data_IF_142904963438
#
_entry.id   IF_142904963438
#
_cell.length_a   1.000
_cell.length_b   1.000
_cell.length_c   1.000
_cell.angle_alpha   90.00
_cell.angle_beta   90.00
_cell.angle_gamma   90.00
#
_symmetry.space_group_name_H-M   'P 1'
#
loop_
_entity.id
_entity.type
_entity.pdbx_description
1 polymer ?
#
# COMPACT_ATOMS: atom_id res chain seq x y z
N UNK A 1 -39.68 -28.91 -169.58
CA UNK A 1 -40.73 -30.34 -169.83
C UNK A 1 -40.20 -31.39 -170.38
N UNK A 2 -40.14 -32.16 -169.38
CA UNK A 2 -40.05 -33.50 -170.11
C UNK A 2 -40.97 -34.27 -170.29
N UNK A 3 -40.45 -35.34 -171.47
CA UNK A 3 -41.38 -36.22 -172.02
C UNK A 3 -41.40 -37.85 -171.49
N UNK A 4 -42.19 -38.57 -171.37
CA UNK A 4 -42.33 -39.83 -170.36
C UNK A 4 -41.76 -40.67 -170.95
N UNK A 5 -41.01 -41.52 -169.54
CA UNK A 5 -40.01 -42.60 -169.71
C UNK A 5 -40.83 -43.78 -170.35
N UNK A 6 -39.16 -44.77 -170.92
CA UNK A 6 -39.77 -46.08 -171.13
C UNK A 6 -38.18 -46.72 -171.36
N UNK A 7 -38.32 -47.93 -170.66
CA UNK A 7 -37.04 -48.72 -169.83
C UNK A 7 -36.45 -47.86 -168.55
N UNK A 8 -36.59 -47.23 -168.44
CA UNK A 8 -36.31 -46.32 -167.23
C UNK A 8 -35.24 -45.06 -166.95
N UNK A 9 -34.98 -44.74 -168.05
CA UNK A 9 -34.57 -43.22 -167.61
C UNK A 9 -34.95 -41.94 -168.65
N UNK A 10 -35.16 -41.51 -167.63
CA UNK A 10 -35.80 -39.19 -168.29
C UNK A 10 -34.70 -38.90 -169.13
N UNK A 11 -35.23 -38.27 -169.84
CA UNK A 11 -33.50 -37.56 -170.99
C UNK A 11 -33.94 -36.01 -170.70
N UNK A 12 -32.99 -35.46 -170.37
CA UNK A 12 -32.42 -34.03 -169.86
C UNK A 12 -33.24 -32.90 -170.76
N UNK A 13 -33.59 -31.70 -170.07
CA UNK A 13 -34.57 -30.96 -170.73
C UNK A 13 -34.04 -29.84 -170.81
N UNK A 14 -34.89 -28.71 -171.40
CA UNK A 14 -33.97 -27.27 -172.16
C UNK A 14 -35.13 -26.59 -171.49
N UNK A 15 -33.94 -25.19 -171.34
CA UNK A 15 -34.80 -23.58 -170.99
C UNK A 15 -35.75 -23.19 -172.47
N UNK A 16 -36.59 -22.12 -171.66
CA UNK A 16 -37.47 -21.03 -173.08
C UNK A 16 -37.51 -19.54 -172.33
N UNK A 17 -36.94 -19.00 -171.32
CA UNK A 17 -37.36 -18.09 -170.78
C UNK A 17 -35.76 -16.86 -171.49
N UNK A 18 -36.21 -16.08 -172.32
CA UNK A 18 -35.56 -14.74 -172.50
C UNK A 18 -35.64 -13.47 -171.72
N UNK A 19 -34.59 -12.24 -171.54
CA UNK A 19 -34.67 -11.53 -170.66
C UNK A 19 -35.36 -10.30 -170.70
N UNK A 20 -36.41 -10.02 -169.37
CA UNK A 20 -37.11 -8.32 -169.93
C UNK A 20 -36.34 -7.30 -168.64
N UNK A 21 -36.87 -6.29 -169.40
CA UNK A 21 -35.68 -4.80 -169.16
C UNK A 21 -35.76 -3.99 -168.19
N UNK A 22 -35.24 -3.10 -167.55
CA UNK A 22 -35.31 -2.26 -166.48
C UNK A 22 -36.12 -1.11 -166.69
N UNK A 23 -36.72 -0.79 -165.71
CA UNK A 23 -37.76 0.25 -165.60
C UNK A 23 -36.87 1.56 -164.67
N UNK A 24 -37.04 2.66 -165.25
CA UNK A 24 -36.42 3.97 -164.34
C UNK A 24 -36.79 4.67 -163.06
N UNK A 25 -36.13 5.69 -163.00
CA UNK A 25 -35.55 6.72 -161.31
C UNK A 25 -37.14 7.35 -161.14
N UNK A 26 -37.24 7.16 -159.75
CA UNK A 26 -38.32 7.97 -159.12
C UNK A 26 -37.45 9.33 -158.49
N UNK A 27 -38.16 11.12 -158.78
CA UNK A 27 -37.90 12.27 -158.19
C UNK A 27 -37.73 12.28 -157.24
N UNK A 28 -36.95 13.90 -156.53
CA UNK A 28 -37.22 13.99 -155.36
C UNK A 28 -37.66 14.50 -154.40
N UNK A 29 -37.90 13.55 -152.91
CA UNK A 29 -38.70 14.10 -151.91
C UNK A 29 -38.61 15.75 -151.41
N UNK A 30 -40.05 16.25 -151.26
CA UNK A 30 -40.07 17.54 -151.04
C UNK A 30 -39.66 17.65 -149.40
N UNK A 31 -39.11 19.04 -148.77
CA UNK A 31 -38.37 18.93 -147.67
C UNK A 31 -39.57 18.94 -146.83
N UNK A 32 -38.74 17.71 -145.23
CA UNK A 32 -40.14 17.84 -143.97
C UNK A 32 -40.46 18.47 -143.06
N UNK A 33 -41.79 19.09 -143.34
CA UNK A 33 -41.88 20.05 -141.86
C UNK A 33 -41.95 19.93 -140.72
N UNK A 34 -41.97 21.59 -140.51
CA UNK A 34 -41.40 21.70 -138.77
C UNK A 34 -41.84 20.99 -137.91
N UNK A 35 -40.58 20.50 -137.29
CA UNK A 35 -41.32 19.83 -136.09
C UNK A 35 -42.16 20.65 -134.86
N UNK A 36 -43.36 19.54 -134.49
CA UNK A 36 -43.99 20.40 -133.54
C UNK A 36 -43.27 20.86 -132.44
N UNK A 37 -44.10 21.93 -131.90
CA UNK A 37 -43.46 21.83 -130.20
C UNK A 37 -43.56 21.26 -128.96
N UNK A 38 -42.39 21.09 -129.07
CA UNK A 38 -41.92 19.75 -127.41
C UNK A 38 -42.65 20.11 -126.25
N UNK A 39 -43.43 19.56 -126.34
CA UNK A 39 -44.70 18.95 -124.62
C UNK A 39 -44.10 19.23 -123.71
N UNK A 40 -44.62 20.13 -122.73
CA UNK A 40 -44.83 20.60 -121.25
C UNK A 40 -43.49 19.61 -121.06
N UNK A 41 -42.20 19.95 -120.05
CA UNK A 41 -41.89 18.53 -119.44
C UNK A 41 -42.37 18.21 -117.72
N UNK A 42 -42.57 17.16 -118.03
CA UNK A 42 -42.60 16.20 -116.45
C UNK A 42 -42.07 16.48 -115.71
N UNK A 43 -42.24 17.46 -114.41
CA UNK A 43 -41.57 17.84 -113.39
C UNK A 43 -41.87 17.02 -112.39
N UNK A 44 -40.57 16.47 -111.14
CA UNK A 44 -40.72 16.06 -110.25
C UNK A 44 -39.61 16.50 -109.21
N UNK A 45 -40.09 17.00 -107.81
CA UNK A 45 -39.81 16.94 -106.90
C UNK A 45 -39.63 16.15 -105.58
N UNK A 46 -38.76 16.44 -104.62
CA UNK A 46 -39.26 16.11 -103.64
C UNK A 46 -40.25 16.91 -102.30
N UNK A 47 -41.06 16.20 -101.92
CA UNK A 47 -41.66 17.57 -100.66
C UNK A 47 -41.14 17.54 -99.46
N UNK A 48 -42.18 16.96 -98.33
CA UNK A 48 -41.45 16.59 -97.11
C UNK A 48 -41.11 15.23 -96.90
N UNK A 49 -39.98 15.21 -95.89
CA UNK A 49 -39.23 13.58 -95.56
C UNK A 49 -39.65 13.77 -93.74
N UNK A 50 -40.02 12.68 -93.41
CA UNK A 50 -40.55 12.50 -92.36
C UNK A 50 -40.25 11.48 -91.91
N UNK A 51 -39.40 11.16 -90.51
CA UNK A 51 -39.12 10.23 -89.75
C UNK A 51 -40.56 9.26 -88.81
N UNK A 52 -41.01 8.33 -89.40
CA UNK A 52 -41.90 7.57 -88.90
C UNK A 52 -41.53 6.65 -87.55
N UNK A 53 -42.63 6.45 -86.78
CA UNK A 53 -42.14 5.41 -85.66
C UNK A 53 -41.58 4.01 -85.93
N UNK A 54 -40.83 3.43 -85.26
CA UNK A 54 -40.31 2.01 -85.33
C UNK A 54 -40.51 1.38 -85.89
N UNK A 55 -40.62 0.39 -86.31
CA UNK A 55 -41.47 -0.90 -87.04
C UNK A 55 -43.00 -0.66 -88.04
N UNK A 56 -42.95 0.61 -88.31
CA UNK A 56 -44.17 1.01 -89.55
C UNK A 56 -43.51 1.03 -90.67
N UNK A 57 -44.58 1.10 -91.76
CA UNK A 57 -44.08 0.81 -93.00
C UNK A 57 -43.83 2.01 -93.74
N UNK A 58 -42.36 1.65 -94.96
CA UNK A 58 -42.09 3.01 -94.82
C UNK A 58 -43.32 3.67 -96.61
N UNK A 59 -43.97 4.77 -96.79
CA UNK A 59 -44.75 5.57 -97.49
C UNK A 59 -44.09 6.28 -98.48
N UNK A 60 -44.69 6.72 -100.03
CA UNK A 60 -44.42 7.59 -100.87
C UNK A 60 -45.39 7.81 -101.04
N UNK A 61 -46.15 9.50 -101.14
CA UNK A 61 -47.37 9.79 -101.79
C UNK A 61 -46.66 10.92 -102.21
N UNK A 62 -47.42 11.01 -103.77
CA UNK A 62 -47.46 12.27 -104.74
C UNK A 62 -48.39 13.30 -104.18
N UNK A 63 -47.96 14.32 -103.42
CA UNK A 63 -48.66 15.92 -103.26
C UNK A 63 -49.25 16.66 -104.03
N UNK A 64 -48.42 16.55 -105.33
CA UNK A 64 -48.47 17.23 -106.24
C UNK A 64 -49.59 16.86 -107.28
N UNK A 65 -49.50 16.99 -108.63
CA UNK A 65 -50.26 16.84 -110.17
C UNK A 65 -49.88 15.43 -110.60
N UNK A 66 -49.91 15.12 -111.03
CA UNK A 66 -49.74 13.70 -112.41
C UNK A 66 -48.12 14.39 -113.46
N UNK A 67 -48.76 15.62 -113.83
CA UNK A 67 -47.25 16.47 -114.43
C UNK A 67 -46.28 17.05 -113.60
N UNK A 68 -46.89 17.79 -112.61
CA UNK A 68 -45.81 18.29 -111.71
C UNK A 68 -45.39 17.35 -110.50
N UNK A 69 -45.13 16.18 -110.63
CA UNK A 69 -45.09 15.30 -109.09
C UNK A 69 -44.35 16.41 -107.61
N UNK A 70 -44.61 16.22 -106.36
CA UNK A 70 -44.53 16.10 -105.74
C UNK A 70 -44.51 15.26 -104.75
N UNK A 71 -43.27 14.48 -104.36
CA UNK A 71 -43.11 12.94 -103.50
C UNK A 71 -43.22 13.36 -102.34
N UNK A 72 -44.05 13.37 -101.22
CA UNK A 72 -43.79 13.57 -99.98
C UNK A 72 -43.00 11.90 -98.84
N UNK A 73 -42.17 11.66 -98.14
CA UNK A 73 -42.11 10.21 -97.85
C UNK A 73 -42.15 9.99 -96.43
N UNK A 74 -42.15 9.11 -95.66
CA UNK A 74 -42.37 8.80 -94.89
C UNK A 74 -41.28 7.98 -94.23
N UNK A 75 -40.15 7.83 -93.68
CA UNK A 75 -39.08 6.60 -93.59
C UNK A 75 -39.35 6.19 -91.55
N UNK A 76 -39.76 5.21 -91.48
CA UNK A 76 -39.58 4.70 -90.15
C UNK A 76 -38.22 4.78 -89.64
N UNK A 77 -38.02 5.30 -88.18
CA UNK A 77 -37.09 4.91 -87.53
C UNK A 77 -36.83 3.60 -87.38
N UNK A 78 -35.58 3.23 -87.11
CA UNK A 78 -34.86 2.03 -86.68
C UNK A 78 -35.83 1.66 -85.16
N UNK A 79 -35.83 0.45 -85.18
CA UNK A 79 -35.69 -0.12 -83.60
C UNK A 79 -34.46 0.55 -82.44
N UNK A 80 -35.25 0.71 -81.45
CA UNK A 80 -33.99 1.31 -80.46
C UNK A 80 -33.49 0.27 -80.05
N UNK A 81 -32.15 -0.04 -80.31
CA UNK A 81 -30.57 -0.84 -80.03
C UNK A 81 -30.81 -1.78 -78.84
N UNK A 82 -30.71 -2.97 -78.66
CA UNK A 82 -30.91 -4.14 -77.57
C UNK A 82 -30.53 -2.65 -76.64
N UNK A 83 -30.41 -2.96 -75.50
CA UNK A 83 -29.62 -2.56 -74.25
C UNK A 83 -28.54 -2.99 -74.10
N UNK A 84 -27.65 -2.45 -73.52
CA UNK A 84 -25.93 -2.79 -73.82
C UNK A 84 -26.20 -3.93 -72.69
N UNK A 85 -25.15 -4.91 -73.02
CA UNK A 85 -25.19 -5.99 -71.91
C UNK A 85 -24.59 -5.25 -70.68
N UNK A 86 -25.40 -5.74 -69.39
CA UNK A 86 -25.16 -5.42 -68.05
C UNK A 86 -23.04 -5.79 -68.19
N UNK A 87 -22.33 -4.46 -67.82
CA UNK A 87 -20.78 -4.56 -67.26
C UNK A 87 -20.49 -5.91 -66.80
N UNK A 88 -19.51 -6.12 -66.72
CA UNK A 88 -19.10 -7.19 -65.99
C UNK A 88 -18.94 -7.04 -64.63
N UNK A 89 -19.55 -7.59 -63.47
CA UNK A 89 -19.31 -7.49 -61.81
C UNK A 89 -17.98 -7.52 -61.86
N UNK A 90 -17.20 -6.35 -61.50
CA UNK A 90 -16.37 -6.91 -60.86
C UNK A 90 -16.08 -6.92 -59.40
N UNK A 91 -15.61 -8.53 -59.74
CA UNK A 91 -15.59 -9.16 -58.29
C UNK A 91 -15.17 -8.46 -57.59
N UNK A 92 -14.90 -8.12 -56.27
CA UNK A 92 -14.62 -7.50 -55.21
C UNK A 92 -14.25 -8.54 -54.02
N UNK A 93 -13.27 -9.18 -54.32
CA UNK A 93 -13.11 -10.67 -53.23
C UNK A 93 -12.28 -9.51 -52.48
N UNK A 94 -13.04 -9.52 -51.11
CA UNK A 94 -12.04 -9.25 -49.87
C UNK A 94 -11.75 -10.31 -49.20
N UNK A 95 -10.80 -11.12 -48.77
CA UNK A 95 -10.17 -11.59 -47.96
C UNK A 95 -10.27 -11.02 -46.54
N UNK A 96 -10.19 -11.94 -45.54
CA UNK A 96 -10.38 -10.79 -44.18
C UNK A 96 -9.02 -10.55 -43.93
N UNK A 97 -8.74 -9.40 -42.91
CA UNK A 97 -9.71 -8.69 -42.18
C UNK A 97 -10.34 -7.76 -43.39
N UNK A 98 -10.36 -7.66 -44.93
CA UNK A 98 -11.08 -6.69 -45.53
C UNK A 98 -12.45 -7.50 -45.49
N UNK A 99 -13.48 -6.66 -45.46
CA UNK A 99 -14.96 -7.01 -45.26
C UNK A 99 -15.69 -6.69 -46.55
N UNK A 100 -16.26 -6.80 -47.65
CA UNK A 100 -17.41 -6.35 -48.71
C UNK A 100 -19.15 -6.36 -48.34
N UNK A 101 -19.71 -5.88 -48.08
CA UNK A 101 -21.20 -5.46 -48.55
C UNK A 101 -21.44 -5.35 -49.78
N UNK A 102 -21.93 -6.16 -50.41
CA UNK A 102 -22.49 -6.38 -51.73
C UNK A 102 -24.05 -5.39 -51.66
N UNK A 103 -24.51 -5.46 -50.66
CA UNK A 103 -26.30 -4.99 -50.86
C UNK A 103 -25.96 -3.28 -50.62
N UNK A 104 -24.49 -2.88 -49.96
CA UNK A 104 -24.52 -1.31 -49.76
C UNK A 104 -23.49 -0.71 -50.30
N UNK A 105 -22.38 -1.83 -51.30
CA UNK A 105 -21.25 -1.48 -51.99
C UNK A 105 -20.32 -0.91 -51.32
N UNK A 106 -20.54 -1.01 -50.27
CA UNK A 106 -19.59 -0.45 -48.74
C UNK A 106 -18.30 -1.47 -48.76
N UNK A 107 -16.83 -0.99 -48.60
CA UNK A 107 -15.76 -1.65 -48.10
C UNK A 107 -15.22 -1.23 -46.69
N UNK A 108 -15.30 -2.12 -45.90
CA UNK A 108 -15.00 -2.41 -44.54
C UNK A 108 -13.79 -3.11 -44.08
N UNK A 109 -13.42 -2.62 -42.58
CA UNK A 109 -12.05 -3.17 -41.52
C UNK A 109 -12.96 -3.95 -40.72
N UNK A 110 -13.22 -5.56 -40.50
CA UNK A 110 -14.01 -5.51 -39.08
C UNK A 110 -12.72 -5.36 -37.95
N UNK A 111 -13.77 -5.12 -37.20
CA UNK A 111 -13.13 -4.27 -35.95
C UNK A 111 -12.26 -5.47 -34.90
N UNK A 112 -11.32 -5.29 -34.40
CA UNK A 112 -10.08 -6.58 -34.02
C UNK A 112 -10.84 -6.90 -32.05
N UNK A 113 -12.26 -7.23 -32.41
CA UNK A 113 -12.69 -7.85 -31.32
C UNK A 113 -13.92 -9.22 -31.26
N UNK A 114 -13.48 -9.54 -32.53
CA UNK A 114 -13.69 -10.64 -33.00
C UNK A 114 -12.46 -11.81 -33.76
N UNK A 115 -12.42 -12.79 -33.65
CA UNK A 115 -11.54 -14.06 -33.97
C UNK A 115 -11.50 -14.25 -35.85
N UNK A 116 -11.55 -13.14 -36.11
CA UNK A 116 -11.29 -12.54 -37.42
C UNK A 116 -9.96 -12.87 -38.22
N UNK A 117 -9.82 -13.59 -39.00
CA UNK A 117 -8.53 -14.21 -39.68
C UNK A 117 -7.43 -12.95 -39.62
N UNK A 118 -6.22 -12.48 -40.23
CA UNK A 118 -5.45 -11.29 -40.89
C UNK A 118 -5.49 -9.99 -40.07
N UNK A 119 -6.25 -9.99 -39.06
CA UNK A 119 -6.36 -8.54 -38.17
C UNK A 119 -5.69 -8.76 -37.34
N UNK A 120 -5.62 -9.76 -36.58
CA UNK A 120 -4.25 -10.21 -35.78
C UNK A 120 -3.93 -12.04 -35.50
N UNK A 121 -2.88 -12.21 -35.40
CA UNK A 121 -2.57 -13.59 -35.46
C UNK A 121 -3.61 -13.78 -34.28
N UNK A 122 -3.56 -15.37 -34.01
CA UNK A 122 -4.12 -15.78 -32.44
C UNK A 122 -3.22 -16.15 -31.83
N UNK A 123 -1.84 -15.67 -32.35
CA UNK A 123 -1.17 -15.59 -30.85
C UNK A 123 -1.38 -13.88 -30.39
N UNK A 124 -1.37 -13.37 -31.34
CA UNK A 124 -1.39 -12.33 -30.91
C UNK A 124 -2.89 -11.56 -30.02
N UNK A 125 -3.84 -12.06 -30.62
CA UNK A 125 -5.16 -12.63 -29.48
C UNK A 125 -5.27 -12.70 -28.21
N UNK A 126 -4.58 -14.21 -28.02
CA UNK A 126 -3.85 -14.59 -26.59
C UNK A 126 -3.60 -13.19 -26.12
N UNK A 127 -2.34 -13.05 -26.26
CA UNK A 127 -1.69 -11.86 -25.65
C UNK A 127 -2.72 -10.73 -25.42
N UNK A 128 -3.14 -10.16 -26.40
CA UNK A 128 -4.26 -9.08 -26.03
C UNK A 128 -5.17 -9.87 -24.90
N UNK A 129 -6.07 -10.52 -24.94
CA UNK A 129 -7.14 -10.95 -24.19
C UNK A 129 -6.11 -11.57 -22.48
N UNK A 130 -4.97 -11.82 -22.92
CA UNK A 130 -4.19 -12.01 -21.44
C UNK A 130 -3.57 -10.92 -21.10
N UNK A 131 -4.36 -9.72 -21.21
CA UNK A 131 -4.25 -8.74 -20.89
C UNK A 131 -5.29 -7.87 -20.31
N UNK A 132 -5.99 -8.70 -19.18
CA UNK A 132 -7.27 -8.66 -18.25
C UNK A 132 -6.93 -8.09 -16.75
N UNK A 133 -6.93 -6.60 -17.04
CA UNK A 133 -7.24 -6.25 -15.32
C UNK A 133 -6.47 -5.09 -15.29
N UNK A 134 -6.21 -4.20 -13.91
CA UNK A 134 -5.34 -2.78 -13.86
C UNK A 134 -3.73 -3.01 -14.20
N UNK A 135 -3.13 -2.15 -15.30
CA UNK A 135 -2.23 -1.65 -15.48
C UNK A 135 -0.96 -3.00 -15.26
N UNK A 136 -0.10 -3.64 -16.19
CA UNK A 136 0.93 -4.34 -16.54
C UNK A 136 2.00 -3.85 -17.31
N UNK A 137 2.29 -2.11 -17.03
CA UNK A 137 4.28 -1.87 -17.19
C UNK A 137 4.59 -2.31 -16.23
N UNK A 138 6.09 -3.30 -16.34
CA UNK A 138 6.56 -3.81 -15.50
C UNK A 138 6.33 -3.68 -13.96
N UNK A 139 5.50 -4.67 -13.19
CA UNK A 139 6.44 -4.70 -11.88
C UNK A 139 6.20 -6.53 -11.44
N UNK A 140 7.27 -7.14 -12.02
CA UNK A 140 7.20 -8.33 -11.07
C UNK A 140 7.55 -7.96 -9.48
N UNK A 141 6.79 -7.59 -8.89
CA UNK A 141 7.23 -7.48 -7.41
C UNK A 141 7.13 -9.29 -6.81
N UNK A 142 7.91 -9.79 -6.64
CA UNK A 142 8.51 -11.31 -6.09
C UNK A 142 8.29 -10.89 -4.51
N UNK A 143 6.95 -11.03 -3.59
CA UNK A 143 7.14 -10.85 -2.52
C UNK A 143 7.11 -12.49 -2.46
N UNK A 144 8.40 -13.04 -1.72
CA UNK A 144 8.52 -14.25 -1.33
C UNK A 144 8.08 -14.00 0.14
N UNK A 145 7.57 -14.30 0.61
CA UNK A 145 7.20 -14.92 1.67
C UNK A 145 5.84 -14.80 2.98
N UNK A 146 5.66 -13.74 3.95
CA UNK A 146 4.74 -13.91 5.36
C UNK A 146 3.32 -12.85 4.18
N UNK A 147 3.93 -11.91 3.34
CA UNK A 147 3.27 -10.69 3.15
C UNK A 147 2.70 -11.33 1.91
N UNK A 148 1.30 -11.22 1.80
CA UNK A 148 0.22 -11.65 0.36
C UNK A 148 -0.69 -10.65 0.15
N UNK A 149 -0.15 -10.14 -1.23
CA UNK A 149 -1.51 -9.38 -1.81
C UNK A 149 -2.19 -9.50 -2.80
N UNK A 150 -3.15 -9.85 -2.66
CA UNK A 150 -4.40 -9.30 -3.89
C UNK A 150 -5.24 -8.71 -4.32
N UNK A 151 -5.38 -8.31 -5.36
CA UNK A 151 -7.01 -7.44 -5.53
C UNK A 151 -6.01 -6.81 -7.17
N UNK A 152 -7.16 -6.37 -8.25
CA UNK A 152 -6.76 -5.45 -9.15
C UNK A 152 -6.89 -3.39 -8.76
N UNK A 153 -5.55 -2.67 -8.49
CA UNK A 153 -6.06 -1.81 -8.38
C UNK A 153 -5.54 -1.11 -6.96
N UNK A 154 -5.91 -1.85 -5.62
CA UNK A 154 -5.18 -1.87 -4.38
C UNK A 154 -4.53 -2.96 -3.66
N UNK A 155 -3.70 -2.83 -3.47
CA UNK A 155 -2.48 -4.27 -2.61
C UNK A 155 -3.14 -3.61 -1.11
N UNK A 156 -4.02 -4.29 -0.48
CA UNK A 156 -3.96 -4.49 1.25
C UNK A 156 -3.10 -5.55 1.56
N UNK A 157 -1.88 -4.88 2.32
CA UNK A 157 -0.51 -6.25 2.53
C UNK A 157 -1.55 -6.86 4.12
N UNK A 158 -1.76 -7.36 4.13
CA UNK A 158 -1.95 -7.97 5.50
C UNK A 158 -1.09 -9.45 5.95
N UNK A 159 -0.65 -8.49 7.20
CA UNK A 159 0.02 -9.60 7.97
C UNK A 159 -0.45 -10.38 9.21
N UNK A 160 -0.55 -11.67 8.96
CA UNK A 160 -1.49 -12.18 9.72
C UNK A 160 -0.61 -12.04 11.14
N UNK A 161 -1.72 -12.31 12.44
CA UNK A 161 -0.73 -12.38 14.18
C UNK A 161 0.43 -13.70 13.81
N UNK A 162 -0.65 -14.61 13.25
CA UNK A 162 0.36 -15.97 13.43
C UNK A 162 1.90 -16.10 12.44
N UNK A 163 1.96 -14.82 11.26
CA UNK A 163 3.36 -14.58 10.92
C UNK A 163 4.15 -13.38 11.42
N UNK A 164 3.73 -13.19 12.17
CA UNK A 164 4.08 -11.68 12.98
C UNK A 164 4.85 -12.45 14.48
N UNK A 165 4.12 -13.09 15.00
CA UNK A 165 4.58 -14.09 16.20
C UNK A 165 5.15 -15.33 16.06
N UNK A 166 4.59 -16.39 15.08
CA UNK A 166 5.79 -17.37 14.60
C UNK A 166 7.22 -16.84 14.04
N UNK A 167 7.34 -16.24 13.55
CA UNK A 167 8.33 -15.73 13.36
C UNK A 167 9.24 -14.52 13.82
N UNK A 168 8.94 -13.82 14.69
CA UNK A 168 9.64 -12.72 15.48
C UNK A 168 9.52 -12.64 17.25
N UNK A 169 8.53 -13.60 17.37
CA UNK A 169 8.58 -13.64 18.71
C UNK A 169 9.04 -15.31 18.92
N UNK A 170 8.88 -16.01 18.53
CA UNK A 170 9.65 -17.62 18.78
C UNK A 170 11.26 -17.47 18.44
N UNK A 171 11.75 -17.77 20.25
CA UNK A 171 13.24 -17.61 20.66
C UNK A 171 13.69 -16.12 21.49
N UNK A 172 12.32 -15.19 21.70
CA UNK A 172 12.41 -13.85 22.92
C UNK A 172 12.83 -14.76 23.94
N UNK A 173 14.43 -13.96 24.33
CA UNK A 173 15.02 -13.56 25.31
C UNK A 173 15.38 -12.64 25.89
N UNK A 174 14.87 -12.36 27.42
CA UNK A 174 15.23 -11.35 28.17
C UNK A 174 16.57 -11.02 28.13
N UNK A 175 16.70 -10.03 28.17
CA UNK A 175 18.15 -9.76 27.95
C UNK A 175 19.17 -8.17 28.03
N UNK A 176 19.46 -7.49 29.70
CA UNK A 176 19.45 -5.95 29.27
C UNK A 176 20.87 -5.78 28.39
N UNK A 177 20.45 -4.95 28.04
CA UNK A 177 21.52 -3.58 27.52
C UNK A 177 21.09 -2.58 26.17
N UNK A 178 22.10 -1.72 26.07
CA UNK A 178 21.79 -0.40 24.97
C UNK A 178 21.20 -0.62 23.67
N UNK A 179 20.34 -0.05 23.09
CA UNK A 179 19.62 -0.47 21.63
C UNK A 179 20.59 0.43 20.76
N UNK A 180 20.88 -0.20 19.96
CA UNK A 180 21.81 -0.15 19.00
C UNK A 180 21.19 -0.05 17.24
N UNK A 181 21.65 0.95 16.78
CA UNK A 181 21.44 1.18 15.55
C UNK A 181 21.07 -0.38 14.57
N UNK A 182 22.03 -1.23 15.13
CA UNK A 182 22.29 -2.63 14.18
C UNK A 182 20.93 -3.59 14.81
N UNK A 183 20.52 -3.30 15.81
CA UNK A 183 19.66 -4.24 16.39
C UNK A 183 18.16 -4.37 15.32
N UNK A 184 18.00 -5.62 15.81
CA UNK A 184 16.75 -5.72 15.21
C UNK A 184 14.87 -5.18 16.20
N UNK A 185 14.30 -4.77 15.27
CA UNK A 185 12.84 -4.47 16.78
C UNK A 185 12.89 -6.12 17.81
N UNK A 186 13.12 -7.04 17.26
CA UNK A 186 13.20 -8.05 18.61
C UNK A 186 14.20 -8.24 19.60
N UNK A 187 15.63 -7.60 18.80
CA UNK A 187 16.43 -7.40 19.71
C UNK A 187 16.28 -5.91 20.79
N UNK A 188 15.75 -5.30 20.18
CA UNK A 188 15.37 -3.85 20.74
C UNK A 188 14.72 -4.38 22.46
N UNK A 189 13.25 -5.01 21.76
CA UNK A 189 12.05 -5.43 22.49
C UNK A 189 13.08 -6.07 24.10
N UNK A 190 14.05 -7.11 23.52
CA UNK A 190 14.66 -7.89 24.67
C UNK A 190 15.23 -6.92 25.34
N UNK A 191 16.23 -6.21 24.92
CA UNK A 191 16.93 -5.51 25.43
C UNK A 191 16.07 -4.56 26.72
N UNK A 192 15.07 -3.77 26.39
CA UNK A 192 14.20 -3.17 26.68
C UNK A 192 13.71 -3.66 28.05
N UNK A 193 13.27 -5.03 27.73
CA UNK A 193 12.70 -6.07 28.84
C UNK A 193 13.52 -6.21 29.57
N UNK A 194 14.81 -6.33 29.30
CA UNK A 194 15.75 -7.22 30.35
C UNK A 194 16.08 -5.60 31.20
N UNK A 195 16.40 -4.87 30.31
CA UNK A 195 16.65 -3.36 30.95
C UNK A 195 15.63 -3.12 32.66
N UNK A 196 14.52 -3.19 32.05
CA UNK A 196 12.99 -3.34 33.12
C UNK A 196 13.22 -4.45 33.88
N UNK A 197 14.08 -4.91 33.44
CA UNK A 197 13.88 -6.53 34.72
C UNK A 197 15.71 -6.20 35.22
N UNK A 198 16.49 -5.53 35.10
CA UNK A 198 17.57 -5.44 35.63
C UNK A 198 17.61 -4.15 36.46
N UNK A 199 17.07 -2.94 36.38
CA UNK A 199 16.42 -2.03 37.34
C UNK A 199 15.36 -2.47 38.28
N UNK A 200 14.52 -3.72 38.32
CA UNK A 200 13.80 -4.06 39.20
C UNK A 200 14.64 -5.19 40.45
N UNK A 201 16.04 -5.80 39.57
CA UNK A 201 16.64 -6.42 40.26
C UNK A 201 17.63 -5.79 41.20
N UNK A 202 18.44 -4.89 40.70
CA UNK A 202 19.33 -3.93 41.34
C UNK A 202 18.66 -3.14 42.25
N UNK A 203 17.27 -2.78 42.28
CA UNK A 203 16.36 -2.26 43.59
C UNK A 203 16.22 -3.35 44.38
N UNK A 204 16.47 -4.49 44.04
CA UNK A 204 15.77 -5.36 45.15
C UNK A 204 17.61 -6.02 46.03
N UNK A 205 18.65 -5.55 44.95
CA UNK A 205 19.78 -6.17 45.46
C UNK A 205 20.65 -4.93 46.39
N UNK A 206 19.90 -3.64 46.49
CA UNK A 206 20.23 -2.49 47.54
C UNK A 206 19.95 -2.99 48.74
N UNK A 207 20.44 -3.18 49.70
CA UNK A 207 20.75 -3.35 50.94
C UNK A 207 20.81 -2.00 51.55
N UNK A 208 20.95 -0.73 51.00
CA UNK A 208 21.35 0.25 51.11
C UNK A 208 20.55 1.32 50.68
N UNK A 209 19.86 2.17 51.44
CA UNK A 209 18.81 2.96 51.10
C UNK A 209 19.76 4.17 49.90
N UNK A 210 19.19 3.75 48.79
CA UNK A 210 19.76 4.59 47.21
C UNK A 210 18.65 5.56 47.11
N UNK A 211 18.70 7.22 47.92
CA UNK A 211 17.95 7.98 47.13
C UNK A 211 17.99 7.95 46.13
N UNK A 212 17.13 7.95 45.29
CA UNK A 212 16.99 8.03 43.76
C UNK A 212 17.12 9.38 42.95
N UNK A 213 18.32 9.70 42.73
CA UNK A 213 18.70 11.16 43.23
C UNK A 213 19.27 11.38 41.59
N UNK A 214 18.89 10.60 40.60
CA UNK A 214 18.81 11.04 38.90
C UNK A 214 17.69 9.86 38.19
N UNK A 215 16.36 10.30 38.39
CA UNK A 215 15.36 10.66 37.06
C UNK A 215 14.20 11.05 37.30
N UNK A 216 13.82 11.87 38.50
CA UNK A 216 12.54 12.25 38.94
C UNK A 216 11.58 12.89 37.94
N UNK A 217 12.65 13.85 37.18
CA UNK A 217 12.14 14.98 36.16
C UNK A 217 10.90 14.27 35.21
N UNK A 218 10.60 13.18 35.45
CA UNK A 218 9.93 12.78 34.49
C UNK A 218 7.97 12.50 34.80
N UNK A 219 8.28 12.15 36.09
CA UNK A 219 6.81 11.87 36.87
C UNK A 219 6.61 13.35 37.23
N UNK A 220 5.44 13.65 35.98
CA UNK A 220 4.58 15.05 36.55
C UNK A 220 4.21 15.10 37.98
N UNK A 221 4.58 16.04 38.68
CA UNK A 221 3.65 17.06 39.80
C UNK A 221 2.51 16.31 40.96
N UNK A 222 2.04 15.01 40.31
CA UNK A 222 1.12 14.75 41.24
C UNK A 222 1.52 13.04 41.71
N UNK A 223 2.29 12.70 42.17
CA UNK A 223 2.85 11.80 43.00
C UNK A 223 3.61 11.82 43.95
N UNK A 224 3.99 12.78 44.88
CA UNK A 224 4.97 12.45 45.91
C UNK A 224 4.52 11.46 46.55
N UNK A 225 4.57 10.09 46.14
CA UNK A 225 4.14 8.91 46.89
C UNK A 225 5.52 8.13 46.89
N UNK A 226 6.86 8.16 47.85
CA UNK A 226 7.80 7.08 48.24
C UNK A 226 7.35 6.28 47.89
N UNK A 227 8.27 5.61 46.52
CA UNK A 227 7.85 4.58 45.77
C UNK A 227 8.83 3.28 46.36
N UNK A 228 8.34 2.84 47.20
CA UNK A 228 8.39 1.58 47.49
C UNK A 228 7.89 1.00 46.00
N UNK A 229 9.03 0.13 45.45
CA UNK A 229 8.84 -0.70 44.08
C UNK A 229 7.35 -1.33 44.54
N UNK A 230 6.03 -0.97 43.40
CA UNK A 230 5.23 -1.68 43.17
C UNK A 230 5.39 -2.31 42.33
N UNK A 231 6.43 -3.78 41.88
CA UNK A 231 6.09 -4.70 41.01
C UNK A 231 5.27 -5.99 41.44
N UNK A 232 3.86 -5.82 41.18
CA UNK A 232 3.22 -6.87 41.15
C UNK A 232 2.88 -7.61 42.10
N UNK A 233 1.93 -6.90 43.02
CA UNK A 233 1.18 -7.28 44.43
C UNK A 233 -0.15 -7.70 44.28
N UNK A 234 -0.47 -9.04 43.89
CA UNK A 234 -1.27 -9.96 44.08
C UNK A 234 -1.40 -10.96 45.20
N UNK A 235 -0.24 -10.33 46.35
CA UNK A 235 -0.31 -10.90 47.84
C UNK A 235 -0.25 -10.31 48.35
N UNK A 236 -1.20 -10.76 49.67
CA UNK A 236 -0.79 -9.77 50.88
C UNK A 236 0.27 -8.98 51.27
N UNK A 237 0.70 -7.40 51.25
CA UNK A 237 1.43 -6.98 52.07
C UNK A 237 1.51 -6.90 53.31
N UNK A 238 2.50 -7.74 53.66
CA UNK A 238 3.13 -7.57 54.67
C UNK A 238 3.98 -6.34 54.58
N UNK A 239 3.42 -4.95 55.14
CA UNK A 239 3.95 -3.73 55.62
C UNK A 239 5.06 -4.30 55.90
N UNK A 240 6.44 -4.40 55.55
CA UNK A 240 7.93 -4.24 55.96
C UNK A 240 7.76 -4.17 57.39
N UNK A 241 7.35 -4.18 58.80
CA UNK A 241 7.39 -4.41 59.85
C UNK A 241 8.90 -3.08 59.71
N UNK A 242 8.32 -2.24 60.46
CA UNK A 242 9.91 -0.88 60.46
C UNK A 242 10.33 -1.50 62.19
N UNK A 243 11.25 -2.74 61.90
CA UNK A 243 11.52 -3.48 62.78
C UNK A 243 13.14 -2.91 63.59
N UNK A 244 13.42 -1.95 63.32
CA UNK A 244 14.36 -0.92 64.10
C UNK A 244 13.97 0.66 63.82
N UNK A 245 12.98 0.98 64.78
CA UNK A 245 12.68 2.34 65.01
C UNK A 245 13.95 3.20 65.85
N UNK A 246 14.69 4.11 65.43
CA UNK A 246 16.05 4.59 66.44
C UNK A 246 15.45 5.30 67.14
N UNK A 247 15.90 5.05 68.80
CA UNK A 247 15.38 5.53 69.92
C UNK A 247 16.50 6.24 70.82
N UNK A 248 15.57 7.40 71.68
CA UNK A 248 16.83 8.17 72.33
C UNK A 248 15.89 8.29 73.73
N UNK A 249 16.73 8.11 74.80
CA UNK A 249 16.01 8.34 75.98
C UNK A 249 17.34 9.79 76.68
N UNK A 250 17.07 10.95 76.89
CA UNK A 250 18.13 11.63 77.45
C UNK A 250 17.93 11.83 79.28
N UNK A 251 18.30 11.50 79.91
CA UNK A 251 18.15 12.06 81.48
C UNK A 251 18.70 12.68 82.37
N UNK A 252 18.49 13.88 82.99
CA UNK A 252 19.02 14.93 83.60
C UNK A 252 19.42 14.36 85.02
N UNK A 253 20.58 14.06 85.59
CA UNK A 253 20.72 13.09 87.07
C UNK A 253 21.06 14.12 87.87
N UNK A 254 21.30 15.45 87.92
CA UNK A 254 21.72 16.56 89.06
C UNK A 254 20.75 17.89 88.36
N UNK A 255 21.41 18.76 89.40
CA UNK A 255 20.47 20.06 89.21
C UNK A 255 21.44 20.67 88.04
N UNK A 256 22.35 20.82 87.36
CA UNK A 256 23.14 20.62 86.58
C UNK A 256 24.81 21.67 87.87
N UNK A 257 24.25 22.07 88.75
CA UNK A 257 24.92 23.08 89.36
C UNK A 257 25.73 23.18 90.66
N UNK A 258 25.00 22.09 91.58
CA UNK A 258 25.72 21.12 92.19
C UNK A 258 26.45 20.31 92.51
N UNK A 259 27.80 20.22 93.19
CA UNK A 259 28.87 18.57 92.82
C UNK A 259 27.75 17.31 93.20
N UNK A 260 27.98 16.62 92.44
CA UNK A 260 27.37 15.07 92.64
C UNK A 260 28.24 14.72 94.17
N UNK A 261 27.67 13.53 93.72
CA UNK A 261 27.60 12.49 95.04
C UNK A 261 27.38 11.49 94.62
N UNK A 262 28.18 10.62 95.24
CA UNK A 262 27.92 8.70 95.31
C UNK A 262 26.01 8.80 95.21
N UNK A 263 25.82 7.31 95.79
CA UNK A 263 24.55 7.06 96.06
C UNK A 263 23.81 6.15 94.80
N UNK A 264 22.60 5.33 95.32
CA UNK A 264 21.64 4.68 94.66
C UNK A 264 20.65 5.53 94.39
N UNK A 265 20.31 4.56 93.12
CA UNK A 265 18.64 5.28 92.63
C UNK A 265 19.16 7.43 92.83
N UNK A 266 19.77 7.88 92.13
CA UNK A 266 19.67 9.24 92.23
C UNK A 266 18.90 9.61 91.07
N UNK A 267 18.42 8.99 90.33
CA UNK A 267 16.82 8.68 89.60
C UNK A 267 16.59 7.71 89.07
N UNK A 268 15.35 7.45 89.30
CA UNK A 268 14.59 6.52 89.13
C UNK A 268 13.57 6.91 88.13
N UNK A 269 13.32 5.85 87.33
CA UNK A 269 12.11 6.16 85.78
C UNK A 269 12.01 5.25 85.67
N UNK A 270 10.55 5.05 84.86
CA UNK A 270 9.82 4.22 83.93
C UNK A 270 10.19 3.51 82.22
N UNK A 271 10.72 2.47 82.09
CA UNK A 271 10.58 2.72 80.24
C UNK A 271 9.29 2.89 79.72
N UNK A 272 8.85 3.99 78.59
CA UNK A 272 8.27 4.44 77.98
C UNK A 272 7.68 3.38 76.92
N UNK A 273 8.73 2.31 76.70
CA UNK A 273 8.45 1.49 75.46
C UNK A 273 10.03 0.62 76.08
N UNK A 274 9.68 -1.14 74.94
CA UNK A 274 10.95 -1.87 75.46
C UNK A 274 11.86 -1.35 73.98
N UNK A 275 12.84 -1.33 74.57
CA UNK A 275 14.25 -0.79 74.28
C UNK A 275 15.19 -1.80 73.65
N UNK A 276 15.64 -2.27 72.54
CA UNK A 276 16.64 -2.65 72.64
C UNK A 276 18.32 -1.73 72.53
N UNK A 277 19.05 -1.57 73.58
CA UNK A 277 19.78 -0.55 74.00
C UNK A 277 21.64 -1.24 73.34
N UNK A 278 21.79 0.22 71.95
CA UNK A 278 22.83 -0.05 71.39
C UNK A 278 23.90 0.50 72.23
N UNK A 279 23.74 1.31 72.93
CA UNK A 279 24.91 2.50 73.61
C UNK A 279 24.36 3.29 74.51
N UNK A 280 25.37 3.77 75.38
CA UNK A 280 25.05 4.94 76.61
C UNK A 280 26.19 5.61 76.73
N UNK A 281 25.31 6.87 76.72
CA UNK A 281 26.28 8.26 76.55
C UNK A 281 26.52 9.15 77.66
N UNK A 282 27.29 9.94 78.56
CA UNK A 282 27.49 10.10 79.66
C UNK A 282 27.85 11.50 79.60
N UNK A 283 27.03 12.57 79.79
CA UNK A 283 28.07 13.70 80.14
C UNK A 283 27.86 14.69 80.96
N UNK A 284 28.59 15.80 80.95
CA UNK A 284 29.02 16.43 82.09
C UNK A 284 28.94 17.92 81.99
N UNK A 285 28.52 19.26 82.71
CA UNK A 285 28.76 20.23 82.86
C UNK A 285 30.06 20.63 83.19
N UNK A 286 30.32 20.42 84.33
CA UNK A 286 32.14 20.33 84.94
C UNK A 286 32.71 18.79 85.41
N UNK A 287 33.83 18.71 84.56
CA UNK A 287 34.71 17.13 84.34
C UNK A 287 34.75 16.91 85.61
N UNK A 288 34.61 15.32 85.66
CA UNK A 288 35.41 15.30 87.19
C UNK A 288 36.88 14.90 87.15
N UNK A 289 38.03 15.45 88.34
CA UNK A 289 39.10 15.51 88.34
C UNK A 289 39.71 14.26 89.59
N UNK A 290 40.87 14.58 89.10
CA UNK A 290 41.56 13.11 90.11
C UNK A 290 41.03 11.72 90.16
N UNK A 291 39.84 11.41 90.07
CA UNK A 291 39.21 10.08 89.70
C UNK A 291 37.84 10.33 88.70
N UNK A 292 37.80 9.13 87.64
CA UNK A 292 36.35 8.93 86.90
C UNK A 292 35.51 8.89 87.17
N UNK A 293 34.15 9.59 86.78
CA UNK A 293 32.92 9.18 87.34
C UNK A 293 32.25 8.14 87.06
N UNK A 294 32.25 6.96 87.73
CA UNK A 294 31.24 6.15 87.36
C UNK A 294 29.74 5.96 87.77
N UNK A 295 29.33 5.26 86.57
CA UNK A 295 27.66 5.13 86.42
C UNK A 295 27.25 4.00 86.37
N UNK A 296 26.43 3.85 86.91
CA UNK A 296 25.79 2.28 86.82
C UNK A 296 24.26 2.78 86.47
N UNK A 297 24.07 1.68 85.36
CA UNK A 297 22.16 1.94 85.49
C UNK A 297 21.51 0.97 85.43
N UNK A 298 20.65 0.80 86.06
CA UNK A 298 19.94 -1.11 86.86
C UNK A 298 18.57 -0.86 86.49
N UNK A 299 18.26 -2.38 85.44
CA UNK A 299 17.09 -2.29 85.30
C UNK A 299 16.34 -3.71 86.19
N UNK A 300 15.00 -3.03 86.90
CA UNK A 300 15.03 -3.95 88.12
C UNK A 300 15.46 -4.10 89.45
N UNK A 301 16.43 -3.38 89.58
CA UNK A 301 17.61 -3.19 90.66
C UNK A 301 19.35 -4.02 90.25
N UNK A 302 19.27 -4.79 88.84
CA UNK A 302 20.09 -5.47 88.22
C UNK A 302 20.79 -4.85 87.28
N UNK A 303 22.21 -4.50 87.14
CA UNK A 303 23.01 -3.68 86.41
C UNK A 303 22.77 -3.95 85.07
N UNK A 304 23.04 -2.95 84.25
CA UNK A 304 23.11 -3.54 83.04
C UNK A 304 24.57 -3.78 81.74
N UNK A 305 25.13 -3.44 82.58
CA UNK A 305 26.46 -3.74 82.04
C UNK A 305 27.09 -4.67 82.61
N UNK A 306 28.14 -5.21 82.05
CA UNK A 306 29.17 -5.87 82.64
C UNK A 306 30.68 -4.80 83.15
N UNK A 307 30.75 -3.80 82.02
CA UNK A 307 31.39 -2.87 82.40
C UNK A 307 31.17 -1.68 82.20
N UNK A 308 30.80 -0.61 83.71
CA UNK A 308 29.69 0.33 83.59
C UNK A 308 30.56 1.18 82.86
N UNK A 309 29.58 2.61 82.37
CA UNK A 309 30.13 3.48 81.57
C UNK A 309 30.34 4.15 82.91
N UNK A 310 31.97 5.31 82.00
CA UNK A 310 32.03 6.28 83.16
C UNK A 310 32.84 7.46 82.35
N UNK A 311 32.93 8.64 82.66
CA UNK A 311 33.72 9.88 82.12
C UNK A 311 35.13 9.93 82.86
N UNK A 312 36.42 9.56 82.16
CA UNK A 312 37.38 10.03 82.65
C UNK A 312 37.66 11.16 83.15
N UNK A 313 38.94 11.13 84.02
CA UNK A 313 39.62 12.57 85.12
C UNK A 313 39.47 13.83 83.65
N UNK A 314 39.01 14.40 84.21
CA UNK A 314 38.86 15.89 83.01
C UNK A 314 38.46 16.01 82.07
N UNK A 315 37.70 14.48 81.41
CA UNK A 315 36.81 14.89 80.39
C UNK A 315 35.68 15.35 80.62
N UNK A 316 34.63 15.75 79.73
CA UNK A 316 32.84 16.25 80.11
C UNK A 316 31.96 14.95 79.33
N UNK A 317 33.02 14.13 78.84
CA UNK A 317 31.99 12.63 78.15
C UNK A 317 32.19 11.56 78.33
N UNK A 318 31.49 10.45 78.31
CA UNK A 318 32.15 9.39 77.86
C UNK A 318 32.73 9.17 76.56
N UNK A 319 32.27 9.85 75.58
CA UNK A 319 33.12 9.42 74.19
C UNK A 319 34.61 9.95 74.43
N UNK A 320 35.08 8.53 73.46
CA UNK A 320 36.48 8.46 73.94
C UNK A 320 37.08 7.91 75.40
N UNK A 321 36.07 7.83 76.45
CA UNK A 321 37.06 7.06 77.72
C UNK A 321 38.14 5.86 77.22
N UNK A 322 39.06 5.75 78.28
CA UNK A 322 39.74 4.50 78.24
C UNK A 322 39.44 3.43 79.03
N UNK A 323 37.91 3.64 79.18
CA UNK A 323 37.27 2.09 79.91
C UNK A 323 36.28 2.11 79.14
N UNK A 324 35.82 1.19 77.84
CA UNK A 324 34.87 1.33 76.84
C UNK A 324 33.76 0.16 77.89
N UNK A 325 32.45 1.04 78.18
CA UNK A 325 31.42 0.42 78.62
C UNK A 325 30.79 -0.82 77.60
N UNK A 326 30.65 -1.80 78.47
CA UNK A 326 30.18 -3.24 77.96
C UNK A 326 28.60 -3.26 78.57
N UNK A 327 27.75 -3.12 77.37
CA UNK A 327 26.20 -3.57 77.95
C UNK A 327 26.23 -4.96 78.01
N UNK A 328 25.57 -5.62 78.70
CA UNK A 328 25.67 -6.89 78.60
C UNK A 328 23.67 -7.22 78.99
N UNK A 329 23.35 -6.31 79.23
CA UNK A 329 22.05 -6.58 79.30
C UNK A 329 21.23 -5.53 78.30
N UNK A 330 20.81 -5.72 77.26
CA UNK A 330 20.41 -4.43 76.11
C UNK A 330 18.39 -4.84 75.62
N UNK A 331 18.35 -5.34 76.44
CA UNK A 331 16.74 -5.87 76.42
C UNK A 331 16.57 -4.94 77.41
N UNK A 332 15.93 -3.96 77.12
CA UNK A 332 14.88 -3.11 78.92
C UNK A 332 13.72 -3.17 78.39
N UNK A 333 12.80 -3.76 79.11
CA UNK A 333 11.68 -4.22 78.86
C UNK A 333 10.75 -2.81 79.29
N UNK A 334 9.90 -2.75 78.46
CA UNK A 334 8.22 -1.52 78.29
C UNK A 334 8.00 -1.59 79.86
N UNK A 335 7.94 -0.80 80.59
CA UNK A 335 7.81 -0.42 82.17
C UNK A 335 8.48 -1.05 82.79
N UNK A 336 9.24 -1.20 82.41
CA UNK A 336 10.81 -1.52 83.53
C UNK A 336 11.35 -0.43 84.48
N UNK A 337 11.47 -0.83 85.88
CA UNK A 337 11.76 0.19 86.71
C UNK A 337 13.23 0.68 86.11
N UNK A 338 13.52 1.84 85.88
CA UNK A 338 14.97 2.02 85.96
C UNK A 338 15.74 2.83 87.04
N UNK A 339 16.73 2.46 87.12
CA UNK A 339 17.68 3.84 88.25
C UNK A 339 18.54 3.78 87.72
N UNK A 340 19.17 4.94 87.63
CA UNK A 340 20.82 5.35 87.52
C UNK A 340 21.42 5.64 89.15
N UNK A 341 22.66 4.79 89.53
CA UNK A 341 23.21 5.29 90.53
C UNK A 341 24.78 6.06 90.01
N UNK A 342 25.39 6.37 91.30
CA UNK A 342 26.79 7.14 90.87
C UNK A 342 27.60 6.37 91.61
N UNK A 343 28.07 5.56 91.32
CA UNK A 343 29.06 4.79 92.23
C UNK A 343 30.37 5.20 92.33
N UNK A 344 31.08 6.33 91.60
CA UNK A 344 32.22 6.72 91.61
C UNK A 344 32.01 8.46 91.26
N UNK A 345 32.62 9.19 92.12
CA UNK A 345 33.22 10.32 91.67
C UNK A 345 34.32 11.32 91.51
N UNK A 346 34.29 12.07 90.74
CA UNK A 346 35.67 12.42 90.96
C UNK A 346 36.51 12.89 92.05
N UNK A 347 37.66 12.66 92.67
CA UNK A 347 38.11 12.63 93.90
C UNK A 347 38.44 13.97 94.68
N UNK A 348 39.04 14.72 93.34
CA UNK A 348 39.10 16.21 93.43
C UNK A 348 38.04 17.22 93.27
N UNK A 349 37.51 16.77 92.16
CA UNK A 349 36.32 17.49 91.72
C UNK A 349 35.44 16.45 91.56
N UNK A 350 33.92 16.37 92.01
CA UNK A 350 32.97 15.35 92.01
C UNK A 350 32.95 15.20 90.45
N UNK A 351 32.64 16.49 89.87
CA UNK A 351 31.54 16.97 88.69
C UNK A 351 30.62 17.52 88.88
N UNK A 352 29.53 17.68 88.09
CA UNK A 352 28.80 18.77 88.14
C UNK A 352 27.73 18.42 86.68
N UNK A 353 26.38 18.48 86.70
CA UNK A 353 25.76 18.50 85.51
C UNK A 353 25.58 16.93 84.78
N UNK A 354 25.76 15.68 85.63
CA UNK A 354 25.43 14.92 84.66
C UNK A 354 24.34 14.51 84.17
N UNK A 355 24.27 13.97 82.78
CA UNK A 355 23.10 13.54 81.73
C UNK A 355 23.73 12.38 81.31
N UNK A 356 22.59 11.55 81.12
CA UNK A 356 22.54 9.97 80.63
C UNK A 356 21.37 9.97 79.41
N UNK A 357 22.64 9.64 78.08
CA UNK A 357 21.67 9.24 77.07
C UNK A 357 21.55 7.32 77.03
N UNK A 358 20.02 6.84 76.68
CA UNK A 358 20.24 5.60 76.26
C UNK A 358 20.04 6.08 75.10
N UNK A 359 20.40 4.84 74.02
CA UNK A 359 20.31 5.01 72.49
C UNK A 359 20.12 3.60 72.16
N UNK A 360 19.31 3.37 71.85
CA UNK A 360 18.83 2.40 70.74
C UNK A 360 18.14 2.00 69.63
N UNK A 361 17.10 0.99 70.02
CA UNK A 361 15.78 0.98 68.49
C UNK A 361 15.33 0.26 69.53
N UNK A 362 13.49 1.06 69.21
CA UNK A 362 12.39 0.47 69.91
C UNK A 362 12.23 -0.71 69.16
N UNK A 363 11.59 -1.94 70.29
CA UNK A 363 11.38 -3.19 69.96
C UNK A 363 9.64 -3.46 69.94
#
# INVERSE_FOLDING_TARGET
IYGPKAAGAWPAGVSLVGPAGATGSTGPAGSTGATGSAGAAATVSVGTVTTGAAGSSASVTNTGTSSAAVLAFSIPRGDTGATGSTGPSGVVSATAPITYNSGTQTVGISAATTSAAGSMSAADKVKLDAISGTNTGDQTITLTGEVTGSGTGSFATTLSNSAVIGKVLTGYTSGAGTVAATDTILQAIQKLNGNDAAFLTSATAATTYQPLTANLTALGANNVAYYLARANHTGTQAFSTLTAVPAEIGIACSDETTNLTTGTAKVTFRMPYAMTLTAVRLSVNTAPTGSALVVNIKEAGTTIFSTKPQIDASAKTSVGSGTTAVISDSALASDAEMTIDIDQIGSTIAGKGLKVWLIGTRA
#
